data_IF_421554927501
#
_entry.id   IF_421554927501
#
_cell.length_a   1.000
_cell.length_b   1.000
_cell.length_c   1.000
_cell.angle_alpha   90.00
_cell.angle_beta   90.00
_cell.angle_gamma   90.00
#
_symmetry.space_group_name_H-M   'P 1'
#
loop_
_entity.id
_entity.type
_entity.pdbx_description
1 polymer ?
#
# COMPACT_ATOMS: atom_id res chain seq x y z
N UNK A 1 -27.44 2.91 11.08
CA UNK A 1 -25.97 4.04 10.69
C UNK A 1 -25.79 2.92 9.94
N UNK A 2 -26.03 3.46 8.40
CA UNK A 2 -25.04 2.74 7.56
C UNK A 2 -23.14 2.06 7.56
N UNK A 3 -22.79 1.64 7.80
CA UNK A 3 -21.23 0.99 7.86
C UNK A 3 -20.62 1.17 6.68
N UNK A 4 -19.31 2.53 6.98
CA UNK A 4 -18.35 2.58 5.98
C UNK A 4 -17.89 1.41 5.45
N UNK A 5 -17.83 1.65 4.03
CA UNK A 5 -17.18 0.87 3.39
C UNK A 5 -15.62 0.95 3.95
N UNK A 6 -15.25 -0.60 4.50
CA UNK A 6 -14.19 -0.89 4.98
C UNK A 6 -12.96 -0.90 3.69
N UNK A 7 -13.18 -1.18 2.29
CA UNK A 7 -12.54 -0.90 1.71
C UNK A 7 -11.56 0.57 1.34
N UNK A 8 -12.67 1.67 1.78
CA UNK A 8 -12.14 3.03 1.40
C UNK A 8 -11.34 3.26 3.12
N UNK A 9 -11.75 2.62 3.96
CA UNK A 9 -10.61 2.99 4.99
C UNK A 9 -9.22 2.34 4.67
N UNK A 10 -9.32 1.16 4.35
CA UNK A 10 -7.74 0.33 3.99
C UNK A 10 -7.01 1.31 3.18
N UNK A 11 -7.98 1.71 1.90
CA UNK A 11 -7.61 2.38 0.88
C UNK A 11 -6.74 3.43 1.33
N UNK A 12 -7.12 4.34 1.99
CA UNK A 12 -6.58 5.71 3.06
C UNK A 12 -4.94 4.97 3.69
N UNK A 13 -5.34 3.80 4.40
CA UNK A 13 -4.40 3.46 5.04
C UNK A 13 -3.05 3.13 4.21
N UNK A 14 -3.20 2.35 3.02
CA UNK A 14 -2.81 1.92 1.93
C UNK A 14 -1.57 3.65 1.39
N UNK A 15 -2.89 4.37 1.08
CA UNK A 15 -2.08 5.56 0.71
C UNK A 15 -1.10 6.29 1.30
N UNK A 16 -1.92 6.49 2.29
CA UNK A 16 -0.74 7.11 3.62
C UNK A 16 0.56 6.05 3.78
N UNK A 17 0.69 4.91 3.77
CA UNK A 17 1.84 4.14 3.84
C UNK A 17 2.36 4.00 2.45
N UNK A 18 2.19 4.28 1.73
CA UNK A 18 2.99 4.55 0.22
C UNK A 18 3.59 5.98 0.28
N UNK A 19 3.11 7.08 0.66
CA UNK A 19 3.40 7.99 0.77
C UNK A 19 4.75 8.27 1.58
N UNK A 20 4.81 7.24 2.82
CA UNK A 20 5.42 7.22 3.63
C UNK A 20 6.71 6.45 3.23
N UNK A 21 6.49 4.94 2.76
CA UNK A 21 7.51 4.46 2.07
C UNK A 21 8.15 5.27 0.73
N UNK A 22 7.70 6.26 0.06
CA UNK A 22 8.58 6.75 -1.05
C UNK A 22 9.06 7.98 -0.33
N UNK A 23 8.88 8.55 0.74
CA UNK A 23 9.65 9.26 1.35
C UNK A 23 11.37 8.72 2.36
N UNK A 24 10.79 7.02 2.79
CA UNK A 24 11.98 6.58 3.43
C UNK A 24 12.73 6.15 2.42
N UNK A 25 12.51 5.86 1.13
CA UNK A 25 13.24 5.46 -0.22
C UNK A 25 13.99 6.59 -0.65
N UNK A 26 13.79 7.73 -0.39
CA UNK A 26 13.63 9.19 -0.86
C UNK A 26 15.29 8.98 0.13
N UNK A 27 15.21 9.02 1.69
CA UNK A 27 16.10 9.44 2.10
C UNK A 27 17.19 7.99 2.15
N UNK A 28 16.55 6.90 2.16
CA UNK A 28 17.40 5.63 1.83
C UNK A 28 18.38 5.78 0.52
N UNK A 29 18.05 6.37 -0.44
CA UNK A 29 19.10 6.92 -1.77
C UNK A 29 20.12 7.98 -1.34
N UNK A 30 19.78 9.31 -0.77
CA UNK A 30 20.27 9.81 0.34
C UNK A 30 22.01 9.35 0.48
N UNK A 31 21.26 8.65 1.55
CA UNK A 31 21.83 7.69 2.33
C UNK A 31 23.03 6.65 2.05
N UNK A 32 22.75 6.29 1.22
CA UNK A 32 23.67 5.84 -0.06
C UNK A 32 25.16 6.36 -0.77
N UNK A 33 24.66 7.33 -1.06
CA UNK A 33 25.57 8.50 -1.38
C UNK A 33 26.93 8.72 -0.73
N UNK A 34 27.68 8.11 -1.92
CA UNK A 34 29.26 8.23 -1.23
C UNK A 34 29.40 9.33 -0.29
N UNK A 35 30.54 9.87 0.37
CA UNK A 35 30.64 11.15 0.65
C UNK A 35 29.66 11.78 2.06
N UNK A 36 28.38 11.17 2.19
CA UNK A 36 27.36 11.76 2.88
C UNK A 36 27.77 11.59 4.34
N UNK A 37 28.63 10.69 5.36
CA UNK A 37 28.31 10.89 6.40
C UNK A 37 27.78 10.09 7.61
N UNK A 38 26.54 9.30 6.72
CA UNK A 38 25.74 8.43 6.85
C UNK A 38 26.52 7.23 7.76
N UNK A 39 25.66 7.52 9.46
CA UNK A 39 26.56 6.09 10.06
C UNK A 39 26.14 4.59 9.63
N UNK A 40 26.07 3.67 9.95
CA UNK A 40 25.90 2.19 9.17
C UNK A 40 24.53 2.04 10.08
N UNK A 41 24.58 2.79 11.34
CA UNK A 41 22.91 2.37 12.31
C UNK A 41 22.05 3.07 11.45
N UNK A 42 21.92 4.30 10.73
CA UNK A 42 21.33 5.17 10.39
C UNK A 42 20.53 4.20 8.97
N UNK A 43 21.76 4.04 8.28
CA UNK A 43 21.11 3.00 6.63
C UNK A 43 20.48 2.00 7.63
N UNK A 44 20.78 1.10 8.37
CA UNK A 44 20.07 -0.25 8.52
C UNK A 44 19.06 0.44 9.20
N UNK A 45 19.01 0.88 9.78
CA UNK A 45 17.37 1.47 10.54
C UNK A 45 16.36 1.82 9.21
N UNK A 46 16.80 3.14 8.13
CA UNK A 46 16.01 3.22 7.47
C UNK A 46 16.13 2.29 6.63
N UNK A 47 16.73 1.35 6.30
CA UNK A 47 16.77 0.24 5.68
C UNK A 47 15.44 -0.67 6.00
N UNK A 48 15.63 -0.90 7.15
CA UNK A 48 14.54 -1.98 7.92
C UNK A 48 13.53 -1.14 8.01
N UNK A 49 13.20 0.10 8.21
CA UNK A 49 11.72 0.66 7.90
C UNK A 49 10.89 0.68 6.78
N UNK A 50 11.67 1.32 5.55
CA UNK A 50 11.20 0.57 4.52
C UNK A 50 11.04 -0.77 3.87
N UNK A 51 11.76 -1.61 4.34
CA UNK A 51 11.05 -2.90 4.27
C UNK A 51 10.04 -3.46 4.94
N UNK A 52 9.50 -3.00 6.10
CA UNK A 52 8.28 -3.25 6.71
C UNK A 52 6.95 -2.39 6.10
N UNK A 53 7.34 -1.45 5.69
CA UNK A 53 6.29 -0.06 5.19
C UNK A 53 5.93 -0.97 4.15
N UNK A 54 7.05 -1.37 3.61
CA UNK A 54 6.83 -2.07 1.94
C UNK A 54 5.77 -3.79 2.71
N UNK A 55 6.27 -4.51 3.11
CA UNK A 55 5.59 -5.42 3.32
C UNK A 55 3.96 -5.25 4.42
N UNK A 56 4.20 -4.19 5.57
CA UNK A 56 2.58 -3.74 5.42
C UNK A 56 1.79 -3.41 3.89
N UNK A 57 2.07 -3.40 3.37
CA UNK A 57 1.53 -2.32 1.89
C UNK A 57 0.76 -3.84 1.19
N UNK A 58 2.08 -4.90 0.93
CA UNK A 58 1.98 -6.09 0.16
C UNK A 58 0.55 -6.85 1.26
N UNK A 59 0.60 -6.90 2.22
CA UNK A 59 -0.33 -7.27 2.95
C UNK A 59 -1.20 -6.96 2.81
N UNK A 60 -1.63 -5.41 3.19
CA UNK A 60 -3.31 -4.81 2.91
C UNK A 60 -3.60 -5.25 1.49
N UNK A 61 -2.47 -5.14 0.51
CA UNK A 61 -3.16 -5.21 -0.69
C UNK A 61 -3.66 -6.90 -1.14
N UNK A 62 -2.78 -7.29 -0.46
CA UNK A 62 -3.32 -8.91 -0.53
C UNK A 62 -4.90 -9.17 0.05
N UNK A 63 -5.29 -8.41 1.16
CA UNK A 63 -6.92 -8.37 1.75
C UNK A 63 -7.35 -7.71 1.07
N UNK A 64 -6.98 -6.70 0.31
CA UNK A 64 -8.02 -5.66 -0.79
C UNK A 64 -8.90 -6.60 -1.75
N UNK A 65 -7.07 -7.06 -2.42
CA UNK A 65 -7.70 -8.14 -3.59
C UNK A 65 -8.43 -9.87 -3.34
N UNK A 66 -8.51 -9.99 -1.73
CA UNK A 66 -9.37 -11.03 -1.45
C UNK A 66 -10.62 -10.29 -1.71
N UNK A 67 -10.93 -9.04 -1.01
CA UNK A 67 -12.14 -8.59 -0.68
C UNK A 67 -12.61 -8.34 -1.99
N UNK A 68 -12.07 -8.33 -3.36
CA UNK A 68 -13.18 -8.04 -4.27
C UNK A 68 -12.96 -9.21 -4.78
N UNK A 69 -12.12 -10.80 -4.83
CA UNK A 69 -12.80 -11.91 -5.08
C UNK A 69 -13.75 -12.30 -4.53
N UNK A 70 -13.83 -12.17 -3.41
CA UNK A 70 -15.34 -11.92 -2.14
C UNK A 70 -16.75 -11.55 -2.76
N UNK A 71 -16.36 -10.19 -2.95
CA UNK A 71 -17.67 -9.48 -4.17
C UNK A 71 -18.02 -10.07 -5.14
N UNK A 72 -17.15 -10.41 -5.91
CA UNK A 72 -17.36 -11.08 -7.08
C UNK A 72 -17.91 -12.39 -7.31
N UNK A 73 -17.72 -13.05 -6.04
CA UNK A 73 -18.90 -14.39 -5.50
C UNK A 73 -20.17 -14.14 -5.61
N UNK A 74 -20.60 -12.72 -4.67
CA UNK A 74 -21.44 -13.13 -4.58
C UNK A 74 -22.04 -11.05 -4.88
N UNK A 75 -22.68 -10.90 -5.91
CA UNK A 75 -22.61 -9.49 -6.65
C UNK A 75 -23.92 -9.14 -5.63
N UNK A 76 -24.91 -10.23 -5.65
CA UNK A 76 -25.86 -9.77 -4.99
C UNK A 76 -26.44 -9.58 -3.61
N UNK A 77 -25.31 -9.71 -2.59
CA UNK A 77 -24.85 -9.73 -1.28
C UNK A 77 -24.41 -7.98 -1.50
N UNK A 78 -23.46 -7.95 -2.00
CA UNK A 78 -22.63 -6.15 -1.90
C UNK A 78 -23.63 -5.81 -2.87
N UNK A 79 -24.01 -5.73 -3.09
CA UNK A 79 -24.39 -4.36 -4.37
C UNK A 79 -23.66 -3.07 -5.04
N UNK A 80 -22.34 -3.62 -5.07
CA UNK A 80 -21.01 -2.54 -5.88
C UNK A 80 -21.35 -2.62 -7.04
N UNK A 81 -21.17 -1.07 -7.21
CA UNK A 81 -21.37 -0.89 -8.92
C UNK A 81 -20.20 -1.61 -9.68
N UNK A 82 -20.02 -1.77 -10.67
CA UNK A 82 -19.28 -2.68 -11.49
C UNK A 82 -18.05 -1.27 -11.77
N UNK A 83 -18.51 0.10 -12.17
CA UNK A 83 -17.77 0.51 -12.06
C UNK A 83 -16.55 1.33 -11.30
N UNK A 84 -17.10 0.89 -9.82
CA UNK A 84 -16.72 1.08 -8.40
C UNK A 84 -15.64 -0.04 -8.63
N UNK A 85 -16.29 -1.60 -8.67
CA UNK A 85 -15.47 -2.53 -8.48
C UNK A 85 -13.97 -2.43 -9.60
N UNK A 86 -14.54 -1.89 -10.89
CA UNK A 86 -13.36 -1.35 -11.45
C UNK A 86 -11.73 -0.37 -11.26
N UNK A 87 -12.42 0.28 -10.68
CA UNK A 87 -11.51 1.38 -9.64
C UNK A 87 -10.74 0.71 -8.68
N UNK A 88 -11.60 -0.20 -7.67
CA UNK A 88 -10.97 -0.81 -6.65
C UNK A 88 -9.91 -1.94 -7.35
N UNK A 89 -9.88 -2.68 -8.42
CA UNK A 89 -9.24 -3.63 -9.19
C UNK A 89 -7.96 -2.06 -9.61
N UNK A 90 -8.27 -1.34 -10.16
CA UNK A 90 -7.01 -0.28 -10.44
C UNK A 90 -6.50 -0.02 -9.65
N UNK A 91 -6.55 0.27 -8.64
CA UNK A 91 -5.73 0.80 -7.45
C UNK A 91 -4.84 -0.03 -7.50
N UNK A 92 -5.36 -0.99 -6.79
CA UNK A 92 -4.34 -2.17 -5.92
C UNK A 92 -2.83 -2.64 -6.98
N UNK A 93 -3.51 -2.53 -8.48
CA UNK A 93 -2.79 -2.99 -9.53
C UNK A 93 -1.61 -1.81 -9.69
N UNK A 94 -2.74 -0.58 -9.47
CA UNK A 94 -1.56 0.61 -9.60
C UNK A 94 -0.65 0.64 -8.64
N UNK A 95 -0.76 0.26 -7.55
CA UNK A 95 -0.26 0.19 -5.92
C UNK A 95 1.04 -0.85 -5.81
N UNK A 96 0.57 -1.94 -6.47
CA UNK A 96 2.05 -3.00 -6.67
C UNK A 96 2.53 -2.36 -7.52
N UNK A 97 2.24 -2.12 -8.39
CA UNK A 97 3.30 -1.02 -9.82
C UNK A 97 4.61 0.11 -9.20
N UNK A 98 3.71 0.89 -8.02
CA UNK A 98 4.36 1.97 -7.49
C UNK A 98 5.52 1.20 -6.26
N UNK A 99 5.22 0.57 -5.68
CA UNK A 99 5.84 -0.28 -4.49
C UNK A 99 6.99 -1.30 -5.08
N UNK A 100 6.97 -2.28 -6.36
CA UNK A 100 8.03 -2.60 -6.77
C UNK A 100 9.24 -2.16 -7.40
#
# INVERSE_FOLDING_TARGET
MSMEDPFFVVKGEVEKAVHGAQSLHFRWRELLQEGGGASKEEIDWTTNELRNSLRSIDWDLEDLDETISIVESNPKKFNLDAAELTKRKAFIISTRRTVK
#
